data_IF_829230917432
#
_entry.id   IF_829230917432
#
_cell.length_a   1.000
_cell.length_b   1.000
_cell.length_c   1.000
_cell.angle_alpha   90.00
_cell.angle_beta   90.00
_cell.angle_gamma   90.00
#
_symmetry.space_group_name_H-M   'P 1'
#
loop_
_entity.id
_entity.type
_entity.pdbx_description
1 polymer ?
#
# COMPACT_ATOMS: atom_id res chain seq x y z
N UNK A 1 -0.83 15.96 -15.87
CA UNK A 1 -2.38 15.56 -16.44
C UNK A 1 -2.02 14.68 -17.25
N UNK A 2 -3.15 14.21 -17.26
CA UNK A 2 -2.96 12.38 -17.38
C UNK A 2 -2.24 12.04 -19.33
N UNK A 3 -1.55 12.88 -19.66
CA UNK A 3 -1.15 13.14 -20.62
C UNK A 3 0.54 12.81 -20.69
N UNK A 4 0.66 13.38 -19.27
CA UNK A 4 2.39 12.99 -18.88
C UNK A 4 2.45 12.08 -17.57
N UNK A 5 1.59 11.20 -17.10
CA UNK A 5 1.44 10.55 -15.99
C UNK A 5 1.11 9.22 -16.22
N UNK A 6 1.82 8.10 -16.56
CA UNK A 6 2.05 6.94 -16.90
C UNK A 6 0.95 5.69 -15.57
N UNK A 7 1.58 6.21 -14.85
CA UNK A 7 1.28 5.46 -13.22
C UNK A 7 1.11 6.23 -11.95
N UNK A 8 -0.19 6.40 -11.38
CA UNK A 8 -0.29 6.99 -10.28
C UNK A 8 0.69 6.33 -8.99
N UNK A 9 1.69 7.14 -8.55
CA UNK A 9 2.50 6.39 -7.35
C UNK A 9 1.97 7.09 -6.18
N UNK A 10 2.18 6.64 -4.94
CA UNK A 10 2.38 6.69 -3.50
C UNK A 10 2.70 5.89 -2.82
N UNK A 11 3.65 6.88 -1.74
CA UNK A 11 4.79 6.52 -0.65
C UNK A 11 4.12 7.01 0.61
N UNK A 12 4.00 5.77 1.53
CA UNK A 12 3.15 5.54 2.51
C UNK A 12 3.96 4.78 3.63
N UNK A 13 3.79 5.16 4.88
CA UNK A 13 4.53 4.35 5.94
C UNK A 13 3.17 4.30 7.04
N UNK A 14 3.90 2.90 7.97
CA UNK A 14 3.67 2.66 9.23
C UNK A 14 3.62 3.52 10.47
N UNK A 15 3.31 3.17 12.22
CA UNK A 15 4.13 4.39 12.78
C UNK A 15 5.36 3.47 13.37
N UNK A 16 6.16 4.55 13.98
CA UNK A 16 7.49 4.05 14.68
C UNK A 16 7.74 3.81 15.92
N UNK A 17 6.46 3.43 16.73
CA UNK A 17 6.57 2.66 17.92
C UNK A 17 5.07 2.49 18.29
N UNK A 18 5.17 1.61 19.13
CA UNK A 18 3.47 1.25 19.97
C UNK A 18 3.30 2.44 20.64
N UNK A 19 2.83 3.40 19.79
CA UNK A 19 1.78 4.56 20.46
C UNK A 19 0.13 3.90 19.59
N UNK A 20 -0.51 4.79 20.61
CA UNK A 20 -1.89 4.23 20.68
C UNK A 20 -2.31 3.84 18.55
N UNK A 21 -2.65 1.96 18.64
CA UNK A 21 -3.05 2.04 17.35
C UNK A 21 -3.67 2.84 16.50
N UNK A 22 -3.50 3.55 16.02
CA UNK A 22 -3.90 4.00 14.44
C UNK A 22 -5.17 3.30 14.04
N UNK A 23 -6.14 3.34 14.84
CA UNK A 23 -7.28 2.19 14.52
C UNK A 23 -7.86 3.36 13.04
N UNK A 24 -7.68 4.56 13.26
CA UNK A 24 -8.23 5.13 11.54
C UNK A 24 -7.35 4.62 10.33
N UNK A 25 -7.96 3.53 9.53
CA UNK A 25 -7.30 3.37 8.03
C UNK A 25 -5.71 4.03 7.78
N UNK A 26 -6.39 5.21 7.90
CA UNK A 26 -5.17 6.78 7.34
C UNK A 26 -4.48 7.35 8.75
N UNK A 27 -3.78 7.57 8.12
CA UNK A 27 -2.41 8.79 8.65
C UNK A 27 -3.04 10.30 8.24
N UNK A 28 -3.62 11.06 9.43
CA UNK A 28 -4.46 12.00 9.41
C UNK A 28 -2.84 13.19 9.98
N UNK A 29 -1.70 12.72 10.58
CA UNK A 29 -1.10 13.90 11.08
C UNK A 29 -0.38 14.63 9.98
N UNK A 30 -0.46 16.02 10.14
CA UNK A 30 0.02 17.16 9.05
C UNK A 30 -0.50 17.22 8.18
N UNK A 31 -1.80 17.20 8.02
CA UNK A 31 -2.81 18.17 7.02
C UNK A 31 -2.90 17.73 5.74
N UNK A 32 -1.61 17.03 4.70
CA UNK A 32 -1.89 17.06 3.79
C UNK A 32 -1.32 15.53 3.30
N UNK A 33 -1.29 14.70 4.06
CA UNK A 33 -0.60 13.39 3.52
C UNK A 33 -2.29 12.83 2.47
N UNK A 34 -0.92 12.53 0.99
CA UNK A 34 -2.24 11.45 -0.49
C UNK A 34 -2.11 10.19 0.46
N UNK A 35 -3.41 9.19 1.14
CA UNK A 35 -3.47 8.25 1.47
C UNK A 35 -3.49 7.52 0.38
N UNK A 36 -3.32 5.95 0.83
CA UNK A 36 -3.35 4.67 -0.45
C UNK A 36 -4.51 4.76 -1.00
N UNK A 37 -5.57 5.19 -0.43
CA UNK A 37 -6.74 4.71 -0.71
C UNK A 37 -7.37 6.01 -1.75
N UNK A 38 -6.86 7.00 -1.48
CA UNK A 38 -6.96 8.77 -2.50
C UNK A 38 -6.14 7.94 -3.71
N UNK A 39 -4.96 7.88 -3.69
CA UNK A 39 -4.37 7.61 -4.58
C UNK A 39 -4.37 6.50 -5.85
N UNK A 40 -5.58 5.38 -5.29
CA UNK A 40 -6.19 3.93 -5.63
C UNK A 40 -7.52 4.82 -6.40
N UNK A 41 -8.06 5.52 -5.78
CA UNK A 41 -9.26 6.43 -6.26
C UNK A 41 -8.94 7.11 -7.55
N UNK A 42 -7.95 7.95 -7.29
CA UNK A 42 -6.95 8.95 -8.09
C UNK A 42 -6.67 7.66 -9.37
N UNK A 43 -6.27 6.51 -9.33
CA UNK A 43 -5.79 5.46 -10.18
C UNK A 43 -6.65 4.77 -11.17
N UNK A 44 -8.05 4.53 -10.36
CA UNK A 44 -9.41 4.67 -11.45
C UNK A 44 -10.06 5.64 -11.54
N UNK A 45 -10.13 6.66 -11.40
CA UNK A 45 -10.85 7.86 -12.16
C UNK A 45 -10.11 8.40 -13.35
N UNK A 46 -8.66 7.93 -13.31
CA UNK A 46 -8.01 8.76 -14.31
C UNK A 46 -7.57 7.60 -15.11
N UNK A 47 -8.12 6.24 -15.05
CA UNK A 47 -7.83 4.93 -16.03
C UNK A 47 -6.32 4.69 -15.82
N UNK A 48 -5.69 5.02 -14.91
CA UNK A 48 -4.26 5.09 -14.65
C UNK A 48 -3.58 3.57 -13.70
N UNK A 49 -3.06 2.98 -13.70
CA UNK A 49 -2.36 2.02 -12.58
C UNK A 49 -1.57 2.93 -11.87
N UNK A 50 -1.66 2.12 -10.26
CA UNK A 50 -1.38 2.14 -8.99
C UNK A 50 0.15 1.44 -8.75
N UNK A 51 0.92 2.22 -8.38
CA UNK A 51 2.12 1.75 -7.78
C UNK A 51 2.26 2.15 -6.15
N UNK A 52 2.68 1.03 -5.28
CA UNK A 52 2.75 1.32 -3.86
C UNK A 52 4.32 2.09 -4.06
N UNK A 53 5.04 2.90 -4.39
CA UNK A 53 6.29 3.44 -4.71
C UNK A 53 7.26 3.31 -3.46
N UNK A 54 6.68 3.35 -2.35
CA UNK A 54 7.76 3.56 -1.27
C UNK A 54 6.12 2.69 -0.22
N UNK A 55 6.90 1.75 0.63
CA UNK A 55 5.60 1.12 1.50
C UNK A 55 6.70 1.25 2.70
N UNK A 56 6.85 0.94 3.61
CA UNK A 56 7.17 -0.03 4.58
C UNK A 56 6.74 0.56 5.90
N UNK A 57 7.01 -0.55 6.81
CA UNK A 57 6.47 -0.49 8.59
C UNK A 57 8.19 -0.50 9.74
N UNK A 58 7.39 0.07 10.74
CA UNK A 58 8.64 -0.72 11.81
C UNK A 58 8.72 -1.61 12.23
N UNK A 59 9.61 -2.81 12.58
CA UNK A 59 9.94 -4.19 12.76
C UNK A 59 8.93 -4.54 13.65
N UNK A 60 8.41 -3.27 14.37
CA UNK A 60 7.39 -3.98 15.31
C UNK A 60 5.62 -3.65 15.03
N UNK A 61 5.65 -2.59 13.74
CA UNK A 61 4.34 -2.71 13.39
C UNK A 61 3.59 -3.61 12.45
N UNK A 62 3.16 -4.87 12.98
CA UNK A 62 2.48 -5.66 12.52
C UNK A 62 0.58 -5.03 11.85
N UNK A 63 0.30 -3.91 11.78
CA UNK A 63 -0.84 -3.41 12.03
C UNK A 63 -0.98 -2.74 10.45
N UNK A 64 0.26 -2.01 9.87
CA UNK A 64 0.33 -0.85 9.18
C UNK A 64 0.18 -2.06 7.22
N UNK A 65 1.04 -3.24 7.39
CA UNK A 65 0.38 -4.30 6.27
C UNK A 65 -0.69 -4.57 5.96
N UNK A 66 -1.73 -5.37 7.04
CA UNK A 66 -2.94 -5.56 6.92
C UNK A 66 -3.84 -4.72 6.24
N UNK A 67 -3.65 -3.29 7.16
CA UNK A 67 -4.20 -1.91 6.63
C UNK A 67 -4.04 -1.69 5.12
N UNK A 68 -2.77 -1.53 4.73
CA UNK A 68 -2.71 -1.18 3.34
C UNK A 68 -3.55 -2.44 2.36
N UNK A 69 -3.35 -3.49 2.84
CA UNK A 69 -3.87 -4.48 1.95
C UNK A 69 -5.33 -4.16 1.43
N UNK A 70 -5.74 -4.01 2.57
CA UNK A 70 -7.30 -3.77 2.89
C UNK A 70 -7.71 -2.22 1.98
N UNK A 71 -6.88 -1.57 2.18
CA UNK A 71 -7.00 0.16 1.36
C UNK A 71 -7.25 -0.31 -0.01
N UNK A 72 -6.18 -1.15 -0.26
CA UNK A 72 -5.92 -1.45 -1.87
C UNK A 72 -6.78 -2.62 -2.48
N UNK A 73 -6.79 -3.85 -1.70
CA UNK A 73 -7.94 -4.65 -2.52
C UNK A 73 -8.96 -4.23 -2.48
N UNK A 74 -9.56 -3.50 -2.12
CA UNK A 74 -11.40 -3.32 -2.40
C UNK A 74 -11.32 -2.18 -3.66
N UNK A 75 -9.70 -1.26 -3.93
CA UNK A 75 -10.15 0.28 -4.54
C UNK A 75 -10.53 0.42 -6.04
N UNK A 76 -10.35 -1.07 -6.35
CA UNK A 76 -11.00 -0.99 -8.09
C UNK A 76 -9.52 -1.08 -8.79
N UNK A 77 -7.87 -0.13 -8.53
CA UNK A 77 -6.99 0.32 -8.49
C UNK A 77 -6.30 -1.63 -9.44
N UNK A 78 -5.89 -1.32 -10.66
CA UNK A 78 -4.98 -1.75 -11.25
C UNK A 78 -3.35 -1.97 -10.74
N UNK A 79 -3.00 -2.97 -9.80
CA UNK A 79 -1.41 -2.68 -9.56
C UNK A 79 -0.62 -2.97 -10.63
N UNK A 80 0.47 -1.76 -10.56
CA UNK A 80 1.37 -2.07 -11.61
C UNK A 80 2.67 -2.45 -10.38
N UNK A 81 3.09 -2.19 -9.49
CA UNK A 81 4.01 -2.57 -8.46
C UNK A 81 3.89 -2.42 -6.94
N UNK A 82 4.41 -2.96 -5.89
CA UNK A 82 4.84 -2.43 -5.02
C UNK A 82 5.70 -2.74 -4.41
N UNK A 83 6.92 -1.69 -3.95
CA UNK A 83 8.34 -1.90 -3.66
C UNK A 83 7.97 -1.42 -1.98
N UNK A 84 8.26 -2.34 -0.98
CA UNK A 84 8.64 -2.34 0.40
C UNK A 84 9.93 -1.74 0.48
N UNK A 85 10.35 -0.73 1.19
CA UNK A 85 11.03 -0.07 2.34
C UNK A 85 11.85 -0.93 2.92
N UNK A 86 13.13 -1.64 3.08
CA UNK A 86 13.63 -2.54 4.15
C UNK A 86 15.22 -1.85 4.48
N UNK A 87 15.17 -0.89 4.78
CA UNK A 87 16.46 -0.52 5.19
C UNK A 87 16.55 0.18 7.16
N UNK A 88 17.59 0.12 7.21
CA UNK A 88 18.11 -0.35 8.83
C UNK A 88 18.23 1.53 9.73
N UNK A 89 18.33 2.20 8.02
CA UNK A 89 18.48 3.82 7.92
C UNK A 89 17.19 5.02 7.84
N UNK A 90 16.11 4.06 7.33
CA UNK A 90 15.24 4.79 7.63
C UNK A 90 14.29 5.32 8.29
N UNK A 91 14.45 6.85 8.45
CA UNK A 91 14.14 7.75 9.44
C UNK A 91 14.06 7.46 10.90
N UNK A 92 13.43 8.19 11.65
CA UNK A 92 13.30 8.12 13.18
C UNK A 92 13.55 6.88 13.75
N UNK A 93 12.90 5.75 13.15
CA UNK A 93 13.38 3.98 13.40
C UNK A 93 12.55 3.18 12.52
N UNK A 94 14.23 3.16 12.22
CA UNK A 94 14.37 1.51 11.69
C UNK A 94 13.07 0.68 10.57
N UNK A 95 13.16 0.97 9.67
CA UNK A 95 11.98 0.72 8.88
C UNK A 95 12.05 -0.87 8.15
N UNK A 96 13.15 -1.79 8.89
CA UNK A 96 13.79 -2.89 8.86
C UNK A 96 12.94 -3.71 9.01
N UNK A 97 12.17 -4.19 8.64
CA UNK A 97 10.93 -5.54 8.37
C UNK A 97 11.16 -6.66 8.61
N UNK A 98 11.98 -6.72 7.39
CA UNK A 98 12.19 -8.12 7.23
C UNK A 98 13.21 -8.76 8.60
N UNK A 99 14.05 -8.53 9.19
CA UNK A 99 14.48 -9.04 10.06
C UNK A 99 13.43 -9.61 11.41
N UNK A 100 12.05 -8.90 11.14
CA UNK A 100 10.76 -9.25 12.21
C UNK A 100 10.34 -10.32 11.85
N UNK A 101 10.42 -11.71 12.35
CA UNK A 101 9.15 -12.33 11.75
C UNK A 101 7.86 -11.80 11.99
N UNK A 102 7.25 -11.62 12.85
CA UNK A 102 5.86 -10.61 12.85
C UNK A 102 5.68 -9.67 11.63
N UNK A 103 6.09 -8.71 11.59
CA UNK A 103 5.86 -7.62 10.39
C UNK A 103 6.44 -8.76 9.28
N UNK A 104 7.16 -9.66 9.11
CA UNK A 104 7.58 -10.33 7.43
C UNK A 104 6.49 -11.01 7.59
N UNK A 105 5.98 -11.43 8.38
CA UNK A 105 4.70 -12.36 8.57
C UNK A 105 3.24 -11.23 7.39
N UNK A 106 3.10 -10.36 8.36
CA UNK A 106 2.35 -9.22 8.26
C UNK A 106 2.13 -9.23 6.60
N UNK A 107 3.23 -8.85 6.42
CA UNK A 107 3.64 -8.18 5.21
C UNK A 107 3.66 -9.83 3.94
N UNK A 108 4.32 -10.86 3.95
CA UNK A 108 3.55 -11.88 3.43
C UNK A 108 2.24 -12.32 2.96
N UNK A 109 1.27 -11.47 3.84
CA UNK A 109 -0.25 -12.01 4.01
C UNK A 109 -0.67 -10.44 3.25
N UNK A 110 -0.86 -9.93 3.44
CA UNK A 110 -0.75 -8.25 2.80
C UNK A 110 0.04 -8.27 1.22
N UNK A 111 0.59 -8.84 0.64
CA UNK A 111 0.64 -9.07 -0.76
C UNK A 111 -0.61 -10.21 -1.45
N UNK A 112 -0.28 -11.46 -0.65
CA UNK A 112 -1.28 -12.15 -0.85
C UNK A 112 -2.81 -11.72 -1.25
N UNK A 113 -2.83 -10.99 -0.46
CA UNK A 113 -4.60 -10.22 -0.17
C UNK A 113 -4.61 -9.17 -1.51
N UNK A 114 -3.51 -8.51 -1.66
CA UNK A 114 -3.38 -7.35 -3.59
C UNK A 114 -3.68 -8.34 -4.40
N UNK A 115 -2.78 -9.13 -4.41
CA UNK A 115 -2.36 -10.26 -5.58
C UNK A 115 -3.92 -11.07 -6.10
N UNK A 116 -4.49 -11.20 -4.85
CA UNK A 116 -5.57 -12.21 -4.72
C UNK A 116 -7.07 -10.97 -5.38
N UNK A 117 -6.82 -10.09 -5.12
CA UNK A 117 -7.73 -8.46 -5.02
C UNK A 117 -7.42 -8.30 -6.69
N UNK A 118 -6.49 -8.58 -7.28
CA UNK A 118 -5.90 -8.05 -8.40
C UNK A 118 -6.18 -9.33 -10.14
N UNK A 119 -6.88 -10.45 -9.30
CA UNK A 119 -6.46 -11.76 -10.19
C UNK A 119 -8.13 -12.25 -10.51
N UNK A 120 -9.08 -11.62 -9.24
CA UNK A 120 -10.10 -11.69 -9.69
C UNK A 120 -11.21 -10.90 -10.37
N UNK A 121 -10.20 -9.74 -11.14
CA UNK A 121 -10.55 -8.73 -12.09
C UNK A 121 -10.03 -8.95 -13.48
N UNK A 122 -9.53 -9.94 -13.82
CA UNK A 122 -8.76 -10.48 -14.98
C UNK A 122 -10.14 -11.31 -15.54
N UNK A 123 -10.78 -11.49 -14.91
CA UNK A 123 -12.25 -12.78 -15.66
C UNK A 123 -13.15 -11.62 -16.10
N UNK A 124 -13.65 -10.76 -15.69
CA UNK A 124 -15.04 -9.52 -15.59
C UNK A 124 -14.91 -9.04 -16.99
N UNK A 125 -14.11 -8.89 -17.86
CA UNK A 125 -13.90 -8.09 -19.30
C UNK A 125 -13.15 -8.56 -20.36
N UNK A 126 -13.65 -9.87 -20.45
CA UNK A 126 -13.50 -10.71 -22.42
C UNK A 126 -14.64 -10.62 -22.61
N UNK A 127 -15.27 -9.86 -22.98
CA UNK A 127 -16.82 -10.09 -24.38
C UNK A 127 -16.39 -11.19 -25.62
N UNK A 128 -16.36 -12.16 -24.96
CA UNK A 128 -16.71 -13.13 -26.60
C UNK A 128 -16.47 -12.50 -27.94
N UNK A 129 -15.36 -12.59 -28.54
CA UNK A 129 -15.62 -11.75 -30.10
C UNK A 129 -15.32 -12.91 -30.64
#
# INVERSE_FOLDING_TARGET
>A
GDQAVDIIGVDTYGVAVGGVPNTQVFDTSGGKQLSATTAARMAVAHDKPLALAEVGAGSTDTSFPPNLAQAIAGSGARIAFVNIWDDPSGGNTSLYWSESPGTAAAWRQAFAAIVKGASCRRHANSPDR
#
